data_IF_961508296268
#
_entry.id   IF_961508296268
#
_cell.length_a   1.000
_cell.length_b   1.000
_cell.length_c   1.000
_cell.angle_alpha   90.00
_cell.angle_beta   90.00
_cell.angle_gamma   90.00
#
_symmetry.space_group_name_H-M   'P 1'
#
loop_
_entity.id
_entity.type
_entity.pdbx_description
1 polymer ?
#
# COMPACT_ATOMS: atom_id res chain seq x y z
N UNK A 1 -5.08 24.53 -45.41
CA UNK A 1 -5.97 25.26 -44.49
C UNK A 1 -6.40 24.16 -43.62
N UNK A 2 -7.60 23.34 -44.01
CA UNK A 2 -8.68 22.28 -43.25
C UNK A 2 -8.02 21.35 -43.20
N UNK A 3 -6.75 20.79 -43.53
CA UNK A 3 -6.47 19.24 -43.36
C UNK A 3 -5.12 18.91 -42.65
N UNK A 4 -4.64 20.68 -42.01
CA UNK A 4 -3.54 20.84 -41.06
C UNK A 4 -4.77 20.60 -39.60
N UNK A 5 -6.22 21.21 -39.81
CA UNK A 5 -6.67 21.47 -38.40
C UNK A 5 -7.50 20.08 -38.19
N UNK A 6 -7.29 18.64 -39.33
CA UNK A 6 -7.85 17.83 -38.71
C UNK A 6 -6.82 16.96 -38.28
N UNK A 7 -5.28 17.26 -38.68
CA UNK A 7 -4.07 16.49 -38.49
C UNK A 7 -4.28 16.87 -36.68
N UNK A 8 -4.18 18.10 -36.59
CA UNK A 8 -4.18 18.27 -34.80
C UNK A 8 -5.49 17.86 -34.08
N UNK A 9 -6.20 17.26 -34.66
CA UNK A 9 -7.73 16.54 -33.66
C UNK A 9 -6.74 15.81 -32.84
N UNK A 10 -6.67 15.81 -31.49
CA UNK A 10 -6.05 14.83 -30.23
C UNK A 10 -6.67 13.99 -30.04
N UNK A 11 -6.20 12.79 -29.83
CA UNK A 11 -6.89 11.68 -29.23
C UNK A 11 -6.95 11.53 -28.14
N UNK A 12 -8.26 12.06 -27.53
CA UNK A 12 -9.03 11.78 -25.90
C UNK A 12 -8.22 10.79 -25.77
N UNK A 13 -7.67 11.11 -23.98
CA UNK A 13 -7.20 9.79 -23.30
C UNK A 13 -8.30 10.22 -22.21
N UNK A 14 -8.79 8.73 -22.07
CA UNK A 14 -9.75 8.65 -21.43
C UNK A 14 -9.49 8.23 -19.59
N UNK A 15 -9.29 9.15 -18.98
CA UNK A 15 -8.48 8.90 -17.70
C UNK A 15 -8.80 7.14 -16.86
N UNK A 16 -10.18 7.06 -16.85
CA UNK A 16 -10.86 5.88 -16.36
C UNK A 16 -10.80 4.75 -17.15
N UNK A 17 -9.86 4.63 -18.50
CA UNK A 17 -9.65 3.59 -19.24
C UNK A 17 -8.10 3.71 -19.11
N UNK A 18 -7.63 4.28 -19.17
CA UNK A 18 -6.07 4.18 -18.94
C UNK A 18 -6.05 3.59 -17.31
N UNK A 19 -6.89 3.77 -15.96
CA UNK A 19 -6.73 3.07 -14.82
C UNK A 19 -6.92 1.47 -15.11
N UNK A 20 -8.41 1.48 -16.43
CA UNK A 20 -8.64 -0.17 -16.35
C UNK A 20 -7.52 -0.96 -17.30
N UNK A 21 -6.55 0.02 -17.78
CA UNK A 21 -5.28 -1.03 -18.68
C UNK A 21 -4.22 -0.90 -17.55
N UNK A 22 -3.78 0.06 -17.06
CA UNK A 22 -2.87 -0.52 -15.51
C UNK A 22 -3.61 -1.59 -14.59
N UNK A 23 -4.48 -1.56 -14.51
CA UNK A 23 -4.69 -2.71 -13.42
C UNK A 23 -5.12 -3.89 -14.36
N UNK A 24 -4.91 -3.83 -15.58
CA UNK A 24 -5.13 -5.26 -16.84
C UNK A 24 -3.62 -5.65 -16.45
N UNK A 25 -2.70 -4.84 -16.73
CA UNK A 25 -1.10 -4.81 -17.16
C UNK A 25 -0.10 -5.18 -15.66
N UNK A 26 -1.22 -4.70 -14.10
CA UNK A 26 -0.39 -5.10 -13.29
C UNK A 26 -1.53 -5.74 -12.08
N UNK A 27 -1.60 -7.06 -12.51
CA UNK A 27 -2.38 -7.63 -11.64
C UNK A 27 -1.78 -9.41 -11.56
N UNK A 28 -1.84 -10.32 -10.77
CA UNK A 28 -0.64 -11.16 -10.69
C UNK A 28 -2.49 -12.66 -9.76
N UNK A 29 -2.14 -13.72 -9.48
CA UNK A 29 -3.28 -14.87 -8.98
C UNK A 29 -4.19 -14.24 -7.82
N UNK A 30 -2.96 -13.53 -6.79
CA UNK A 30 -3.57 -12.85 -5.68
C UNK A 30 -4.50 -11.59 -5.82
N UNK A 31 -4.27 -11.24 -6.69
CA UNK A 31 -4.82 -9.40 -6.81
C UNK A 31 -4.43 -8.13 -8.11
N UNK A 32 -4.36 -7.31 -8.02
CA UNK A 32 -3.74 -5.93 -8.28
C UNK A 32 -2.59 -5.90 -7.46
N UNK A 33 -1.53 -5.36 -8.57
CA UNK A 33 -0.15 -4.76 -7.78
C UNK A 33 0.07 -3.64 -8.35
N UNK A 34 -0.41 -2.45 -7.96
CA UNK A 34 -0.66 -1.01 -8.28
C UNK A 34 0.85 -0.63 -8.06
N UNK A 35 1.44 0.14 -9.35
CA UNK A 35 2.54 1.23 -9.37
C UNK A 35 2.65 2.18 -8.88
N UNK A 36 3.78 2.63 -7.54
CA UNK A 36 3.46 3.45 -6.60
C UNK A 36 3.05 4.70 -6.71
N UNK A 37 3.14 4.98 -7.77
CA UNK A 37 3.07 6.66 -8.36
C UNK A 37 1.28 6.84 -8.59
N UNK A 38 0.37 5.39 -8.85
CA UNK A 38 -0.71 5.59 -9.19
C UNK A 38 -1.41 4.65 -8.19
N UNK A 39 -1.19 4.13 -7.29
CA UNK A 39 -2.00 3.14 -5.94
C UNK A 39 -2.88 4.42 -5.74
N UNK A 40 -3.92 3.34 -5.26
CA UNK A 40 -5.03 4.09 -3.75
C UNK A 40 -4.24 5.39 -2.62
N UNK A 41 -3.22 4.60 -2.03
CA UNK A 41 -2.93 4.40 -0.95
C UNK A 41 -1.46 4.26 -1.57
N UNK A 42 -0.64 4.72 -0.99
CA UNK A 42 1.00 3.70 -0.45
C UNK A 42 1.31 3.05 0.23
N UNK A 43 0.60 2.78 1.49
CA UNK A 43 1.07 2.04 2.38
C UNK A 43 -0.61 1.01 2.77
N UNK A 44 -0.23 0.12 3.04
CA UNK A 44 -1.45 -0.42 4.05
C UNK A 44 -1.24 -0.98 5.49
N UNK A 45 -1.69 -0.78 6.47
CA UNK A 45 -1.54 -1.05 7.57
C UNK A 45 -2.47 -1.94 8.01
N UNK A 46 -2.16 -3.08 8.24
CA UNK A 46 -3.06 -4.11 8.80
C UNK A 46 -2.56 -4.67 10.06
N UNK A 47 -3.97 -4.14 10.96
CA UNK A 47 -3.74 -4.63 12.25
C UNK A 47 -4.24 -5.89 12.69
N UNK A 48 -3.64 -6.58 13.26
CA UNK A 48 -4.24 -8.19 13.65
C UNK A 48 -4.13 -8.45 15.13
N UNK A 49 -4.71 -9.26 15.23
CA UNK A 49 -4.68 -10.40 16.81
C UNK A 49 -6.06 -9.64 17.75
N UNK A 50 -6.46 -9.43 19.34
CA UNK A 50 -7.16 -9.17 19.78
C UNK A 50 -6.21 -8.12 21.18
N UNK A 51 -5.53 -8.59 21.05
CA UNK A 51 -4.36 -7.49 21.58
C UNK A 51 -4.46 -5.79 21.16
N UNK A 52 -5.10 -4.65 22.16
CA UNK A 52 -5.13 -3.45 21.86
C UNK A 52 -3.71 -3.07 21.94
N UNK A 53 -2.75 -3.17 22.19
CA UNK A 53 -1.18 -2.74 21.95
C UNK A 53 -1.15 -2.95 20.13
N UNK A 54 -1.62 -3.71 19.80
CA UNK A 54 -1.37 -4.31 18.23
C UNK A 54 -1.85 -3.08 17.37
N UNK A 55 -2.81 -2.72 17.73
CA UNK A 55 -3.85 -1.78 17.72
C UNK A 55 -3.56 -0.28 17.64
N UNK A 56 -3.03 -0.19 18.86
CA UNK A 56 -2.06 1.00 19.31
C UNK A 56 -0.88 1.39 18.42
N UNK A 57 -0.37 0.59 18.37
CA UNK A 57 0.72 1.23 17.61
C UNK A 57 0.46 0.22 15.90
N UNK A 58 -0.50 0.18 15.57
CA UNK A 58 -0.81 0.66 14.12
C UNK A 58 -1.21 1.79 14.31
N UNK A 59 -2.13 2.27 15.09
CA UNK A 59 -2.96 3.59 15.09
C UNK A 59 -1.24 5.09 14.63
N UNK A 60 -0.36 4.48 15.65
CA UNK A 60 0.52 5.85 15.77
C UNK A 60 1.34 5.14 14.82
N UNK A 61 1.83 4.01 13.81
CA UNK A 61 2.08 4.32 12.79
C UNK A 61 1.62 5.06 11.55
N UNK A 62 0.00 5.13 11.65
CA UNK A 62 -0.91 5.30 10.97
C UNK A 62 -0.61 6.95 10.91
N UNK A 63 -0.27 7.38 12.29
CA UNK A 63 -0.29 8.78 12.24
C UNK A 63 1.06 9.38 11.99
N UNK A 64 2.17 8.82 12.34
CA UNK A 64 3.10 8.49 11.64
C UNK A 64 3.54 9.29 9.75
N UNK A 65 2.99 8.41 9.41
CA UNK A 65 2.32 8.03 8.15
C UNK A 65 1.96 9.46 7.84
N UNK A 66 1.17 10.07 7.89
CA UNK A 66 0.08 10.84 7.48
C UNK A 66 0.73 12.17 7.40
N UNK A 67 1.59 12.56 8.81
CA UNK A 67 2.75 13.65 9.11
C UNK A 67 3.55 13.58 8.15
N UNK A 68 4.12 12.54 7.36
CA UNK A 68 4.96 12.46 6.37
C UNK A 68 4.09 13.27 5.19
N UNK A 69 2.79 13.04 4.80
CA UNK A 69 2.03 13.16 3.75
C UNK A 69 1.94 12.03 2.95
N UNK A 70 2.19 10.52 3.19
CA UNK A 70 2.12 9.35 2.57
C UNK A 70 0.89 8.73 2.72
N UNK A 71 -0.02 8.39 1.88
CA UNK A 71 -1.31 8.11 2.04
C UNK A 71 -1.56 6.82 2.47
N UNK A 72 -2.44 6.22 3.24
CA UNK A 72 -2.58 4.97 4.31
C UNK A 72 -4.08 4.33 3.92
N UNK A 73 -3.94 3.16 3.41
CA UNK A 73 -5.21 2.15 4.17
C UNK A 73 -4.80 1.64 5.20
N UNK A 74 -5.63 1.64 6.76
CA UNK A 74 -5.91 1.21 7.80
C UNK A 74 -6.49 0.02 7.62
N UNK A 75 -6.26 -0.95 8.25
CA UNK A 75 -7.64 -2.02 8.75
C UNK A 75 -7.04 -2.07 9.78
N UNK A 76 -8.43 -1.69 10.77
CA UNK A 76 -8.75 -1.84 12.28
C UNK A 76 -9.75 -2.72 12.23
N UNK A 77 -10.58 -3.43 11.35
CA UNK A 77 -10.98 -4.84 11.79
C UNK A 77 -11.14 -5.68 12.36
N UNK A 78 -11.47 -5.45 14.62
CA UNK A 78 -11.28 -6.42 15.55
C UNK A 78 -11.82 -7.72 14.97
N UNK A 79 -12.82 -8.06 14.08
CA UNK A 79 -13.43 -9.52 14.66
C UNK A 79 -12.89 -10.15 12.82
N UNK A 80 -12.58 -9.56 12.06
CA UNK A 80 -11.89 -10.44 11.21
C UNK A 80 -10.77 -11.32 11.28
N UNK A 81 -10.78 -12.64 10.57
CA UNK A 81 -9.54 -13.16 10.63
C UNK A 81 -7.90 -12.86 10.22
N UNK A 82 -7.40 -12.81 10.37
CA UNK A 82 -5.53 -12.29 9.67
C UNK A 82 -5.60 -12.77 8.03
N UNK A 83 -5.99 -14.16 7.85
CA UNK A 83 -6.01 -14.22 6.76
C UNK A 83 -6.77 -13.68 5.92
N UNK A 84 -7.86 -13.27 6.05
CA UNK A 84 -8.68 -12.71 5.53
C UNK A 84 -8.23 -11.19 4.99
N UNK A 85 -8.05 -10.32 6.10
CA UNK A 85 -7.24 -9.42 5.88
C UNK A 85 -6.14 -9.08 4.86
N UNK A 86 -5.11 -9.98 5.06
CA UNK A 86 -3.89 -10.16 4.14
C UNK A 86 -4.71 -10.75 2.59
N UNK A 87 -5.82 -11.36 2.62
CA UNK A 87 -6.20 -11.63 1.09
C UNK A 87 -6.53 -10.07 0.68
N UNK A 88 -7.35 -9.36 1.55
CA UNK A 88 -8.00 -7.82 1.11
C UNK A 88 -6.58 -7.18 0.75
N UNK A 89 -6.05 -7.14 1.48
CA UNK A 89 -4.87 -6.24 0.83
C UNK A 89 -4.02 -6.62 -0.24
N UNK A 90 -4.14 -7.96 -0.30
CA UNK A 90 -3.15 -7.86 -1.71
C UNK A 90 -4.20 -7.92 -3.01
N UNK A 91 -5.49 -8.42 -2.41
CA UNK A 91 -6.58 -7.84 -3.59
C UNK A 91 -6.40 -6.59 -3.68
N UNK A 92 -6.66 -5.67 -2.81
CA UNK A 92 -6.40 -4.14 -3.36
C UNK A 92 -4.83 -3.53 -3.85
N UNK A 93 -3.88 -4.49 -3.67
CA UNK A 93 -2.96 -3.88 -4.38
C UNK A 93 -1.67 -3.18 -4.00
N UNK A 94 -1.93 -2.08 -2.42
CA UNK A 94 -1.14 -1.65 -2.04
C UNK A 94 0.34 -2.01 -2.24
N UNK A 95 1.41 -0.64 -2.81
CA UNK A 95 2.71 -1.35 -2.99
C UNK A 95 3.48 -2.01 -2.05
N UNK A 96 3.05 -1.25 -0.46
CA UNK A 96 3.79 -1.66 0.90
C UNK A 96 2.70 -1.74 1.78
N UNK A 97 3.01 -3.60 2.41
CA UNK A 97 2.25 -3.67 3.26
C UNK A 97 2.70 -3.77 4.61
N UNK A 98 2.12 -3.08 5.75
CA UNK A 98 3.14 -2.99 7.31
C UNK A 98 1.70 -3.88 8.06
N UNK A 99 2.34 -4.59 8.30
CA UNK A 99 1.76 -5.66 9.60
C UNK A 99 2.12 -5.61 11.23
N UNK A 100 1.05 -5.08 11.76
CA UNK A 100 0.73 -5.17 13.27
C UNK A 100 0.20 -6.22 13.69
N UNK A 101 0.90 -7.40 14.49
CA UNK A 101 0.06 -8.49 15.05
C UNK A 101 0.63 -8.62 16.43
N UNK A 102 0.99 -9.67 16.86
CA UNK A 102 1.68 -10.68 17.83
C UNK A 102 3.11 -10.68 17.84
N UNK A 103 4.00 -10.05 16.87
CA UNK A 103 5.37 -9.60 17.17
C UNK A 103 5.38 -8.52 17.18
N UNK A 104 4.13 -7.54 17.17
CA UNK A 104 4.59 -6.14 17.48
C UNK A 104 4.29 -6.08 18.96
N UNK A 105 3.33 -7.36 19.64
CA UNK A 105 3.14 -7.22 21.08
C UNK A 105 4.40 -8.17 21.85
N UNK A 106 4.78 -8.87 21.36
CA UNK A 106 5.74 -9.74 22.19
C UNK A 106 7.28 -9.20 21.46
N UNK A 107 7.66 -8.32 20.68
CA UNK A 107 9.18 -7.67 20.10
C UNK A 107 9.13 -6.29 19.95
N UNK A 108 8.01 -6.35 19.67
CA UNK A 108 7.81 -4.74 19.34
C UNK A 108 8.47 -3.92 18.14
N UNK A 109 8.08 -5.35 17.16
CA UNK A 109 8.50 -5.28 15.89
C UNK A 109 7.20 -4.98 14.51
N UNK A 110 7.39 -4.55 13.67
CA UNK A 110 6.25 -4.50 12.73
C UNK A 110 6.89 -5.04 11.72
N UNK A 111 6.02 -6.11 10.67
CA UNK A 111 6.54 -6.44 9.55
C UNK A 111 5.84 -5.90 8.25
N UNK A 112 6.98 -5.66 7.62
CA UNK A 112 6.75 -4.74 6.32
C UNK A 112 7.24 -5.83 4.80
N UNK A 113 6.40 -5.56 4.07
CA UNK A 113 6.03 -6.49 3.27
C UNK A 113 5.78 -5.49 1.71
N UNK A 114 6.38 -5.79 0.69
CA UNK A 114 6.52 -5.21 -0.54
C UNK A 114 5.82 -6.90 -1.20
N UNK A 115 4.27 -6.00 -2.05
CA UNK A 115 3.38 -6.57 -2.53
C UNK A 115 3.65 -7.06 -4.05
N UNK A 116 4.71 -6.81 -4.79
CA UNK A 116 5.56 -7.29 -5.57
C UNK A 116 6.60 -8.42 -5.75
N UNK A 117 7.21 -8.62 -4.21
CA UNK A 117 7.92 -9.77 -3.65
C UNK A 117 7.60 -10.06 -2.51
N UNK A 118 8.20 -11.48 -2.49
CA UNK A 118 7.57 -12.04 -1.16
C UNK A 118 8.27 -11.94 0.02
N UNK A 119 9.42 -10.90 -0.05
CA UNK A 119 9.78 -10.27 0.82
C UNK A 119 9.14 -9.56 1.97
N UNK A 120 9.95 -10.07 3.08
CA UNK A 120 9.45 -9.04 4.11
C UNK A 120 10.29 -8.97 5.39
N UNK A 121 10.56 -8.09 5.98
CA UNK A 121 11.38 -7.54 7.17
C UNK A 121 10.58 -6.80 8.41
N UNK A 122 11.34 -7.59 9.31
CA UNK A 122 10.83 -7.38 10.32
C UNK A 122 11.40 -5.93 11.27
N UNK A 123 10.76 -4.83 11.33
CA UNK A 123 11.46 -3.50 11.61
C UNK A 123 10.71 -3.34 13.20
N UNK A 124 11.49 -2.50 14.48
CA UNK A 124 11.10 -2.24 15.34
C UNK A 124 10.49 -0.97 15.00
N UNK A 125 9.16 -0.90 15.87
CA UNK A 125 8.34 0.23 15.72
C UNK A 125 8.29 1.56 15.75
N UNK A 126 9.65 1.85 16.24
CA UNK A 126 10.10 3.20 16.30
C UNK A 126 10.66 3.13 14.87
N UNK A 127 11.57 1.92 14.31
CA UNK A 127 12.07 2.57 12.42
C UNK A 127 11.17 2.97 11.53
N UNK A 128 10.18 1.88 12.10
CA UNK A 128 8.35 1.21 10.58
C UNK A 128 8.04 2.42 10.17
N UNK A 129 7.87 4.03 10.29
CA UNK A 129 7.72 4.68 10.07
C UNK A 129 8.67 5.36 8.48
N UNK A 130 10.07 5.40 9.73
CA UNK A 130 11.32 5.95 8.85
C UNK A 130 11.20 4.30 7.29
N UNK A 131 10.93 3.65 7.35
CA UNK A 131 11.19 2.79 6.78
C UNK A 131 10.56 2.01 5.81
N UNK A 132 9.42 2.68 5.91
CA UNK A 132 8.29 2.38 4.84
C UNK A 132 8.86 3.62 4.15
N UNK A 133 8.59 5.02 4.36
CA UNK A 133 8.94 5.87 3.95
C UNK A 133 10.71 5.86 2.49
N UNK A 134 11.68 5.42 3.17
CA UNK A 134 12.99 5.15 2.54
C UNK A 134 12.36 4.37 0.96
N UNK A 135 11.62 3.32 1.61
CA UNK A 135 11.32 1.93 0.38
C UNK A 135 10.44 2.51 -0.08
N UNK A 136 9.21 3.34 0.38
CA UNK A 136 8.46 4.46 -1.33
C UNK A 136 9.00 5.19 -1.75
N UNK A 137 10.35 5.92 -0.88
CA UNK A 137 10.86 6.68 -2.08
C UNK A 137 11.95 5.87 -3.33
N UNK A 138 12.63 4.83 -2.93
CA UNK A 138 13.13 3.84 -3.43
C UNK A 138 12.14 3.41 -4.61
N UNK A 139 10.89 3.02 -4.29
CA UNK A 139 9.79 2.70 -5.07
C UNK A 139 9.26 4.26 -6.54
N UNK A 140 9.57 5.00 -5.63
CA UNK A 140 8.93 6.14 -6.63
C UNK A 140 10.44 6.95 -7.40
N UNK A 141 11.39 6.00 -7.10
CA UNK A 141 12.76 6.37 -7.99
C UNK A 141 13.12 7.66 -7.69
N UNK A 142 12.46 7.96 -6.11
CA UNK A 142 13.70 9.52 -6.30
C UNK A 142 14.84 9.14 -5.32
#
# INVERSE_FOLDING_TARGET
>A
AASDVYKRQCYGIGVSRVLACIAETHHDERGLAWPAVIAPAQVHVVATGKDAAAFDAAEKLVAELEERGIEVIYDDRKKVSPGVKFKDAELIGVPLIAVAGRDTVNNGTIEIRNRDSSDSVAVPVADAAQTLASRLDTLLGK
#
